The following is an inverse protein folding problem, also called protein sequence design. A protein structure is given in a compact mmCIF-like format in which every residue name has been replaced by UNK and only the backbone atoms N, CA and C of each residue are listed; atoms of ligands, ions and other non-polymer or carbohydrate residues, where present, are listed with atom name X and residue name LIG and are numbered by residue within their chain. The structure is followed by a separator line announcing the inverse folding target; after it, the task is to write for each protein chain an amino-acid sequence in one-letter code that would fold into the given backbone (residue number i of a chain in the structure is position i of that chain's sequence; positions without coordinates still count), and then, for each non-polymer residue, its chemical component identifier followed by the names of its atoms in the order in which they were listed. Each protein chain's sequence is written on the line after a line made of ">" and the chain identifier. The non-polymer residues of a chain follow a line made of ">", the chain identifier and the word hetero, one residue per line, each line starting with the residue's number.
data_IF_441462225027
#
_entry.id   IF_441462225027
#
_cell.length_a   1.000
_cell.length_b   1.000
_cell.length_c   1.000
_cell.angle_alpha   90.00
_cell.angle_beta   90.00
_cell.angle_gamma   90.00
#
_symmetry.space_group_name_H-M   'P 1'
#
loop_
_entity.id
_entity.type
_entity.pdbx_description
1 polymer ?
#
# COMPACT_ATOMS: atom_id res chain seq x y z
N UNK A 1 36.62 -2.71 16.48
CA UNK A 1 34.82 -1.86 16.79
C UNK A 1 33.72 -3.39 17.21
N UNK A 2 33.63 -3.98 17.85
CA UNK A 2 32.31 -4.72 17.87
C UNK A 2 31.15 -4.22 17.63
N UNK A 3 30.51 -4.54 16.44
CA UNK A 3 29.00 -4.68 16.26
C UNK A 3 28.25 -4.94 17.21
N UNK A 4 27.09 -3.87 17.78
CA UNK A 4 26.53 -3.93 18.70
C UNK A 4 25.43 -4.92 18.82
N UNK A 5 25.27 -5.68 19.86
CA UNK A 5 24.39 -6.82 19.96
C UNK A 5 23.06 -6.71 19.38
N UNK A 6 22.41 -5.14 19.47
CA UNK A 6 21.10 -4.45 19.07
C UNK A 6 21.22 -4.56 17.49
N UNK A 7 22.04 -4.49 17.30
CA UNK A 7 22.83 -4.00 14.96
C UNK A 7 22.56 -5.24 14.59
N UNK A 8 23.36 -6.88 15.29
CA UNK A 8 23.02 -8.15 14.91
C UNK A 8 21.66 -8.35 15.19
N UNK A 9 21.17 -8.08 16.45
CA UNK A 9 19.64 -8.38 16.38
C UNK A 9 18.58 -7.97 15.03
N UNK A 10 19.20 -6.65 15.14
CA UNK A 10 17.92 -6.08 14.00
C UNK A 10 18.50 -6.41 12.91
N UNK A 11 19.75 -7.14 12.13
CA UNK A 11 20.31 -7.17 10.79
C UNK A 11 19.54 -8.74 10.43
N UNK A 12 19.21 -9.96 11.57
CA UNK A 12 18.59 -10.86 12.04
C UNK A 12 17.18 -10.95 11.48
N UNK A 13 16.82 -10.20 11.92
CA UNK A 13 15.41 -9.63 12.14
C UNK A 13 15.04 -9.54 10.55
N UNK A 14 15.58 -8.39 10.32
CA UNK A 14 15.39 -8.16 8.58
C UNK A 14 15.85 -9.20 7.48
N UNK A 15 16.64 -9.85 8.16
CA UNK A 15 16.78 -11.10 6.63
C UNK A 15 16.11 -11.75 6.82
N UNK A 16 15.16 -12.53 8.37
CA UNK A 16 14.20 -12.98 8.60
C UNK A 16 12.99 -12.40 7.82
N UNK A 17 12.89 -11.38 8.05
CA UNK A 17 11.65 -10.69 7.39
C UNK A 17 11.66 -10.82 5.84
N UNK A 18 12.78 -10.78 4.78
CA UNK A 18 13.22 -10.67 3.55
C UNK A 18 13.01 -12.31 3.47
N UNK A 19 13.64 -13.19 3.78
CA UNK A 19 12.75 -14.68 3.36
C UNK A 19 11.64 -14.83 3.70
N UNK A 20 10.82 -14.42 4.68
CA UNK A 20 9.31 -14.81 5.23
C UNK A 20 8.67 -13.65 4.24
N UNK A 21 9.02 -12.65 3.50
CA UNK A 21 8.48 -12.01 2.33
C UNK A 21 8.55 -12.77 1.25
N UNK A 22 9.79 -12.99 0.64
CA UNK A 22 9.63 -14.09 -0.20
C UNK A 22 9.03 -15.50 -0.39
N UNK A 23 8.79 -16.08 0.65
CA UNK A 23 8.32 -16.91 0.61
C UNK A 23 6.72 -16.78 0.51
N UNK A 24 6.20 -15.73 1.09
CA UNK A 24 4.30 -15.70 1.18
C UNK A 24 4.45 -15.16 -0.43
N UNK A 25 5.43 -14.25 -1.13
CA UNK A 25 4.71 -13.50 -2.38
C UNK A 25 5.45 -14.76 -3.57
N UNK A 26 6.09 -16.13 -3.14
CA UNK A 26 6.28 -17.15 -4.11
C UNK A 26 4.59 -17.79 -4.20
N UNK A 27 3.97 -17.85 -2.66
CA UNK A 27 2.58 -18.57 -2.72
C UNK A 27 1.38 -17.96 -2.40
N UNK A 28 1.68 -16.89 -3.03
CA UNK A 28 0.42 -15.66 -2.45
C UNK A 28 0.31 -15.09 -4.00
N UNK A 29 -0.36 -15.80 -5.39
CA UNK A 29 -0.96 -15.60 -6.32
C UNK A 29 -1.72 -14.37 -6.01
N UNK A 30 -1.53 -13.43 -7.73
CA UNK A 30 -2.45 -12.51 -8.01
C UNK A 30 -3.74 -12.86 -8.32
N UNK A 31 -4.56 -13.19 -7.37
CA UNK A 31 -6.15 -13.40 -7.50
C UNK A 31 -6.89 -12.80 -7.09
N UNK A 32 -8.01 -12.98 -7.74
CA UNK A 32 -9.40 -12.06 -7.67
C UNK A 32 -10.36 -12.98 -6.60
N UNK A 33 -9.65 -13.73 -6.28
CA UNK A 33 -10.26 -14.83 -5.08
C UNK A 33 -9.94 -14.00 -3.39
N UNK A 34 -9.11 -13.14 -3.40
CA UNK A 34 -8.80 -12.41 -2.43
C UNK A 34 -9.43 -11.26 -1.94
N UNK A 35 -10.08 -11.13 -0.85
CA UNK A 35 -11.38 -10.22 -0.83
C UNK A 35 -10.31 -8.79 -1.06
N UNK A 36 -9.05 -8.77 -0.67
CA UNK A 36 -8.25 -7.11 -0.95
C UNK A 36 -8.25 -6.61 -1.98
N UNK A 37 -8.32 -7.90 -3.67
CA UNK A 37 -7.95 -7.40 -4.63
C UNK A 37 -9.22 -7.33 -5.50
N UNK A 38 -10.47 -7.96 -4.67
CA UNK A 38 -11.47 -7.84 -5.53
C UNK A 38 -12.35 -6.41 -5.15
N UNK A 39 -11.96 -6.06 -3.28
CA UNK A 39 -12.54 -4.57 -3.23
C UNK A 39 -11.44 -3.45 -3.79
N UNK A 40 -10.36 -3.77 -4.11
CA UNK A 40 -9.72 -2.64 -4.60
C UNK A 40 -9.69 -2.32 -6.44
N UNK A 41 -10.57 -3.61 -7.13
CA UNK A 41 -10.94 -4.00 -8.56
C UNK A 41 -12.22 -3.40 -8.22
N UNK A 42 -13.15 -3.31 -7.24
CA UNK A 42 -14.45 -2.67 -7.00
C UNK A 42 -14.37 -1.25 -6.99
N UNK A 43 -13.51 -1.14 -6.36
CA UNK A 43 -12.91 0.50 -5.54
C UNK A 43 -12.52 1.29 -7.09
N UNK A 44 -11.54 0.53 -7.76
CA UNK A 44 -10.97 0.80 -8.94
C UNK A 44 -11.91 1.64 -10.48
N UNK A 45 -12.83 0.80 -10.06
CA UNK A 45 -14.11 0.46 -11.31
C UNK A 45 -15.20 1.66 -10.79
N UNK A 46 -16.00 1.69 -9.36
CA UNK A 46 -16.37 2.82 -9.21
C UNK A 46 -15.77 4.32 -9.14
N UNK A 47 -14.95 4.39 -9.01
CA UNK A 47 -13.66 5.36 -9.00
C UNK A 47 -13.39 6.15 -10.15
N UNK A 48 -13.82 5.16 -11.03
CA UNK A 48 -13.26 5.44 -12.76
C UNK A 48 -11.82 5.69 -12.85
N UNK A 49 -10.76 5.03 -12.12
CA UNK A 49 -9.20 5.33 -11.66
C UNK A 49 -8.39 4.44 -13.06
N UNK A 50 -8.17 5.26 -13.53
CA UNK A 50 -7.40 5.47 -15.19
C UNK A 50 -6.23 5.44 -15.07
N UNK A 51 -5.42 6.04 -14.48
CA UNK A 51 -4.32 6.43 -13.61
C UNK A 51 -3.92 5.63 -12.35
N UNK A 52 -3.35 4.86 -11.93
CA UNK A 52 -3.13 4.09 -10.93
C UNK A 52 -1.79 4.01 -10.42
N UNK A 53 -1.28 4.24 -8.57
CA UNK A 53 -0.68 4.15 -8.62
C UNK A 53 -0.52 2.82 -7.45
N UNK A 54 0.58 1.96 -7.18
CA UNK A 54 0.18 0.90 -6.28
C UNK A 54 1.56 0.92 -5.36
N UNK A 55 1.51 1.40 -4.02
CA UNK A 55 1.93 2.04 -3.14
C UNK A 55 2.34 0.46 -2.25
N UNK A 56 3.67 -0.21 -2.72
CA UNK A 56 4.21 -0.84 -2.25
C UNK A 56 3.58 -2.37 -2.24
N UNK A 57 4.00 -1.91 -3.26
CA UNK A 57 2.82 -2.95 -4.64
C UNK A 57 3.73 -4.64 -4.97
N UNK A 58 4.76 -4.85 -4.21
CA UNK A 58 5.65 -6.16 -3.99
C UNK A 58 5.84 -6.69 -5.19
N UNK A 59 5.36 -7.86 -5.80
CA UNK A 59 5.14 -8.43 -7.36
C UNK A 59 4.42 -7.69 -8.22
N UNK A 60 3.95 -6.12 -7.87
CA UNK A 60 2.23 -5.97 -8.77
C UNK A 60 1.44 -6.49 -9.18
N UNK A 61 0.68 -7.44 -8.44
CA UNK A 61 -0.42 -8.12 -7.98
C UNK A 61 -1.46 -7.57 -8.34
N UNK A 62 -1.62 -6.45 -7.62
CA UNK A 62 -3.02 -5.62 -8.20
C UNK A 62 -3.30 -5.24 -9.79
N UNK A 63 -2.28 -5.06 -10.28
CA UNK A 63 -1.75 -4.34 -11.71
C UNK A 63 -2.30 -5.78 -12.35
N UNK A 64 -2.15 -6.63 -11.91
CA UNK A 64 -2.19 -7.85 -12.75
C UNK A 64 -4.56 -8.25 -12.71
N UNK A 65 -4.94 -7.93 -11.66
CA UNK A 65 -6.12 -7.75 -11.68
C UNK A 65 -7.13 -6.76 -12.19
N UNK A 66 -6.26 -5.70 -11.85
CA UNK A 66 -7.13 -4.20 -12.45
C UNK A 66 -7.45 -4.91 -14.02
N UNK A 67 -8.55 -4.47 -14.44
CA UNK A 67 -9.01 -4.36 -15.99
C UNK A 67 -7.88 -3.14 -16.44
N UNK A 68 -6.76 -3.27 -17.62
CA UNK A 68 -5.95 -2.40 -17.44
C UNK A 68 -5.76 -1.39 -17.55
N UNK A 69 -5.31 -0.59 -16.52
CA UNK A 69 -5.59 0.77 -16.70
C UNK A 69 -4.90 1.84 -17.94
N UNK A 70 -4.90 2.95 -18.26
CA UNK A 70 -4.23 3.98 -19.08
C UNK A 70 -2.55 4.15 -18.69
N UNK A 71 -2.75 4.10 -17.70
CA UNK A 71 -1.50 4.23 -16.90
C UNK A 71 -1.03 3.10 -15.58
N UNK A 72 -0.46 2.16 -15.00
CA UNK A 72 -0.28 1.67 -13.71
C UNK A 72 1.33 1.96 -13.46
N UNK A 73 1.32 2.49 -12.70
CA UNK A 73 2.74 2.43 -11.94
C UNK A 73 2.83 1.92 -10.55
N UNK A 74 3.66 0.73 -10.31
CA UNK A 74 3.77 -0.03 -8.94
C UNK A 74 5.32 0.93 -8.42
N UNK A 75 5.02 1.14 -7.08
CA UNK A 75 6.27 1.32 -6.54
C UNK A 75 6.24 0.05 -5.31
N UNK A 76 8.04 0.14 -4.91
CA UNK A 76 8.41 -0.94 -3.61
C UNK A 76 9.84 -1.07 -3.52
N UNK A 77 9.95 -0.77 -2.52
CA UNK A 77 11.59 -1.20 -1.73
C UNK A 77 12.45 -2.27 -2.20
N UNK A 78 11.44 -3.44 -2.79
CA UNK A 78 12.22 -4.51 -3.01
C UNK A 78 12.40 -5.28 -3.85
N UNK A 79 12.45 -4.15 -4.75
CA UNK A 79 12.37 -4.42 -6.50
C UNK A 79 12.17 -6.03 -7.01
N UNK A 80 11.30 -6.83 -6.09
CA UNK A 80 10.47 -7.86 -6.92
C UNK A 80 9.82 -8.39 -7.60
N UNK A 81 9.85 -6.81 -8.99
CA UNK A 81 8.72 -6.70 -9.49
C UNK A 81 8.44 -7.75 -10.92
N UNK A 82 7.34 -8.22 -11.19
CA UNK A 82 7.05 -9.31 -11.81
C UNK A 82 6.70 -8.58 -13.34
N UNK A 83 7.48 -8.25 -14.26
CA UNK A 83 7.56 -7.23 -15.37
C UNK A 83 6.94 -8.18 -16.69
N UNK A 84 6.11 -7.58 -17.23
CA UNK A 84 5.23 -8.07 -17.87
C UNK A 84 5.00 -7.17 -19.43
N UNK A 85 5.97 -6.07 -19.66
CA UNK A 85 5.57 -4.99 -20.33
C UNK A 85 4.63 -4.17 -20.75
N UNK A 86 3.55 -4.39 -19.49
CA UNK A 86 2.42 -3.63 -19.75
C UNK A 86 2.55 -2.54 -18.77
N UNK A 87 3.15 -3.22 -17.35
CA UNK A 87 3.22 -1.62 -16.01
C UNK A 87 4.75 -1.70 -15.73
N UNK A 88 4.50 -0.26 -15.57
CA UNK A 88 5.93 0.39 -15.11
C UNK A 88 5.67 -0.05 -13.52
N UNK A 89 7.37 -0.32 -13.27
CA UNK A 89 7.87 -0.42 -11.60
C UNK A 89 8.92 0.39 -11.15
N UNK A 90 8.78 1.12 -10.48
CA UNK A 90 9.96 2.33 -10.07
C UNK A 90 10.40 1.33 -8.42
N UNK A 91 11.67 1.15 -7.88
CA UNK A 91 12.16 1.06 -7.06
C UNK A 91 12.10 2.42 -6.31
N UNK A 92 11.38 2.26 -4.93
CA UNK A 92 11.31 3.99 -4.11
C UNK A 92 10.97 3.52 -2.59
N UNK A 93 10.46 4.36 -2.02
CA UNK A 93 9.81 4.77 -0.66
C UNK A 93 8.61 5.60 -1.08
N UNK A 94 7.39 5.06 -0.21
CA UNK A 94 6.40 5.46 -0.84
C UNK A 94 6.38 7.49 0.74
N UNK A 95 7.34 7.13 1.52
CA UNK A 95 7.32 8.16 2.18
C UNK A 95 7.93 9.21 1.51
N UNK A 96 8.56 9.56 0.03
CA UNK A 96 9.19 10.14 -0.68
C UNK A 96 8.98 9.61 -2.20
N UNK A 97 7.89 9.74 -2.78
CA UNK A 97 7.79 9.41 -3.93
C UNK A 97 8.64 10.43 -4.97
N UNK A 98 9.50 9.43 -6.10
CA UNK A 98 9.71 10.02 -7.19
C UNK A 98 9.36 10.35 -8.12
N UNK A 99 8.48 10.94 -8.08
CA UNK A 99 7.23 11.80 -9.00
C UNK A 99 7.02 13.03 -8.94
N UNK A 100 7.36 13.48 -10.62
CA UNK A 100 6.53 15.20 -10.33
C UNK A 100 5.15 15.46 -10.58
N UNK A 101 5.08 16.64 -10.15
CA UNK A 101 3.71 17.04 -9.98
C UNK A 101 2.68 17.21 -11.04
N UNK A 102 3.18 17.24 -12.40
CA UNK A 102 2.92 17.93 -13.26
C UNK A 102 1.33 16.97 -13.84
N UNK A 103 0.93 15.56 -13.52
CA UNK A 103 -0.23 14.97 -13.82
C UNK A 103 -0.30 14.09 -12.76
N UNK A 104 -1.77 14.35 -11.61
CA UNK A 104 -1.71 13.46 -10.51
C UNK A 104 -2.29 12.27 -11.33
N UNK A 105 -1.88 10.86 -10.28
CA UNK A 105 -2.54 10.07 -10.27
C UNK A 105 -4.41 9.58 -10.11
N UNK A 106 -5.14 9.07 -10.42
CA UNK A 106 -6.39 9.22 -10.08
C UNK A 106 -6.65 8.48 -8.76
N UNK A 107 -5.69 7.22 -8.92
CA UNK A 107 -5.78 6.81 -7.49
C UNK A 107 -4.82 6.04 -7.16
N UNK A 108 -3.97 6.16 -5.72
CA UNK A 108 -3.09 5.48 -4.87
C UNK A 108 -3.46 4.78 -4.52
N UNK A 109 -3.15 3.30 -4.53
CA UNK A 109 -3.34 2.16 -3.62
C UNK A 109 -3.00 1.85 -2.60
N UNK A 110 -3.17 1.59 -1.27
CA UNK A 110 -2.22 1.07 -0.34
C UNK A 110 -2.62 -0.17 0.12
N UNK A 111 -2.46 -1.35 -0.74
CA UNK A 111 -2.85 -2.86 0.06
C UNK A 111 -1.71 -3.35 0.84
N UNK A 112 -2.36 -3.28 2.20
CA UNK A 112 -1.81 -3.95 3.24
C UNK A 112 -0.59 -3.29 3.58
N UNK A 113 0.09 -2.18 2.87
CA UNK A 113 1.26 -1.63 2.37
C UNK A 113 1.87 -0.51 3.78
N UNK A 114 0.94 0.59 3.71
CA UNK A 114 0.79 1.83 4.32
C UNK A 114 1.30 1.67 6.00
N UNK A 115 1.05 0.49 6.73
CA UNK A 115 1.32 0.29 8.09
C UNK A 115 2.83 -0.20 8.25
N UNK A 116 3.58 -0.40 7.23
CA UNK A 116 4.87 -0.70 7.55
C UNK A 116 6.06 0.69 6.88
N UNK A 117 4.85 1.88 7.38
CA UNK A 117 5.79 3.32 6.76
C UNK A 117 5.85 4.31 8.11
N UNK A 118 6.36 5.35 7.55
CA UNK A 118 5.94 6.52 8.39
C UNK A 118 4.24 7.09 7.42
N UNK A 119 3.07 6.68 7.84
CA UNK A 119 2.21 6.18 7.62
C UNK A 119 1.31 7.49 7.12
N UNK A 120 1.56 8.78 8.16
CA UNK A 120 1.17 9.65 7.63
C UNK A 120 2.44 10.69 6.55
N UNK A 121 3.30 10.00 6.71
CA UNK A 121 4.09 10.91 5.80
C UNK A 121 3.62 10.59 4.11
N UNK A 122 3.82 8.82 4.22
CA UNK A 122 3.26 8.20 2.97
C UNK A 122 2.10 8.60 2.35
N UNK A 123 0.72 8.92 3.39
CA UNK A 123 -0.12 9.19 2.69
C UNK A 123 -0.13 10.35 2.76
N UNK A 124 0.25 11.81 2.56
CA UNK A 124 1.10 12.92 2.21
C UNK A 124 1.27 13.04 0.59
N UNK A 125 2.71 12.49 1.00
CA UNK A 125 2.61 11.99 -0.36
C UNK A 125 2.01 11.35 -1.56
N UNK A 126 1.03 10.20 -1.23
CA UNK A 126 0.20 9.76 -2.00
C UNK A 126 -0.98 11.01 -2.65
N UNK A 127 -1.12 12.03 -1.24
CA UNK A 127 -2.16 12.93 -1.63
C UNK A 127 -1.44 14.14 -2.64
N UNK A 128 -0.44 13.91 -2.88
CA UNK A 128 0.42 15.00 -3.43
C UNK A 128 0.79 14.05 -4.84
N UNK A 129 0.59 13.27 -5.13
CA UNK A 129 0.55 12.43 -6.62
C UNK A 129 -0.62 12.07 -7.09
N UNK A 130 -1.78 11.83 -6.22
CA UNK A 130 -2.93 11.24 -6.55
C UNK A 130 -4.59 11.79 -6.05
N UNK A 131 -5.19 11.81 -7.13
CA UNK A 131 -6.77 12.66 -6.28
C UNK A 131 -7.59 12.07 -5.21
N UNK A 132 -7.18 10.52 -5.24
CA UNK A 132 -7.91 10.09 -4.42
C UNK A 132 -6.79 8.78 -3.69
N UNK A 133 -6.97 8.35 -2.34
CA UNK A 133 -5.72 7.46 -1.63
C UNK A 133 -7.05 6.42 -1.44
N UNK A 134 -6.80 5.27 -1.69
CA UNK A 134 -7.65 3.88 -1.43
C UNK A 134 -6.34 3.25 -0.50
N UNK A 135 -6.68 3.13 1.41
CA UNK A 135 -6.02 2.25 2.30
C UNK A 135 -6.74 0.65 2.44
N UNK A 136 -6.10 -0.52 1.85
CA UNK A 136 -7.27 -1.68 2.15
C UNK A 136 -6.08 -2.49 3.41
N UNK A 137 -7.02 -2.97 4.33
CA UNK A 137 -6.27 -3.50 4.94
C UNK A 137 -7.09 -5.29 5.22
N UNK A 138 -5.94 -5.72 5.27
CA UNK A 138 -6.56 -7.34 5.27
C UNK A 138 -6.56 -7.58 6.55
N UNK A 139 -7.41 -8.78 6.78
CA UNK A 139 -7.69 -9.42 8.39
C UNK A 139 -6.69 -9.79 9.10
N UNK A 140 -6.54 -9.49 10.55
CA UNK A 140 -5.54 -10.03 11.06
C UNK A 140 -5.85 -11.77 11.58
N UNK A 141 -6.81 -11.82 10.88
CA UNK A 141 -6.75 -13.52 11.06
C UNK A 141 -5.74 -14.62 10.00
N UNK A 142 -5.34 -13.48 8.90
CA UNK A 142 -4.26 -14.20 8.41
C UNK A 142 -2.97 -14.22 9.15
N UNK A 143 -2.25 -15.45 9.88
CA UNK A 143 -1.33 -15.93 10.48
C UNK A 143 -0.03 -14.70 10.01
N UNK A 144 -0.08 -14.82 8.55
CA UNK A 144 1.11 -14.02 8.22
C UNK A 144 1.18 -12.50 8.60
N UNK A 145 0.15 -12.12 8.56
CA UNK A 145 0.02 -10.59 8.87
C UNK A 145 0.70 -10.61 10.65
N UNK A 146 0.51 -11.47 11.29
CA UNK A 146 0.88 -11.43 12.95
C UNK A 146 2.16 -11.48 12.82
N UNK A 147 2.71 -12.19 12.15
CA UNK A 147 4.04 -12.67 12.07
C UNK A 147 4.70 -11.01 11.63
N UNK A 148 4.48 -10.73 10.55
CA UNK A 148 4.77 -9.21 9.93
C UNK A 148 5.32 -8.39 11.15
N UNK A 149 4.13 -8.54 11.95
CA UNK A 149 4.26 -7.28 12.72
C UNK A 149 4.64 -7.33 13.95
N UNK A 150 4.88 -8.61 14.39
CA UNK A 150 6.13 -8.93 15.36
C UNK A 150 7.71 -9.09 14.32
N UNK A 151 7.88 -9.49 13.55
CA UNK A 151 9.06 -9.22 12.71
C UNK A 151 9.57 -7.85 12.58
N UNK A 152 8.34 -6.52 12.22
CA UNK A 152 8.24 -5.26 12.14
C UNK A 152 8.73 -4.51 13.11
N UNK A 153 8.19 -4.97 14.12
CA UNK A 153 7.58 -4.82 15.77
C UNK A 153 7.35 -3.19 15.78
N UNK A 154 6.21 -3.05 14.65
CA UNK A 154 5.72 -2.55 14.72
C UNK A 154 3.99 -2.59 14.80
N UNK A 155 3.63 -1.73 15.78
CA UNK A 155 2.39 -1.45 16.35
C UNK A 155 1.26 -1.01 15.39
N UNK A 156 0.73 -1.67 14.67
CA UNK A 156 -0.07 -1.01 13.38
C UNK A 156 -1.06 -0.34 13.81
N UNK A 157 -1.39 0.85 13.35
CA UNK A 157 -2.66 1.38 13.25
C UNK A 157 -3.70 0.67 13.06
N UNK A 158 -5.02 0.96 13.92
CA UNK A 158 -6.10 0.97 13.10
C UNK A 158 -6.42 1.60 12.32
N UNK A 159 -7.16 0.86 10.88
CA UNK A 159 -7.83 1.58 10.23
C UNK A 159 -9.13 2.74 10.68
N UNK A 160 -9.49 2.28 11.54
CA UNK A 160 -10.67 3.42 12.41
C UNK A 160 -9.26 4.79 12.59
N UNK A 161 -8.74 4.31 13.48
CA UNK A 161 -7.33 5.41 13.85
C UNK A 161 -7.01 6.27 12.63
N UNK A 162 -6.74 5.83 11.68
CA UNK A 162 -6.11 6.18 10.56
C UNK A 162 -7.41 7.20 10.26
N UNK A 163 -8.39 6.70 10.03
CA UNK A 163 -9.59 7.59 9.80
C UNK A 163 -9.69 8.77 10.40
N UNK A 164 -9.83 8.37 11.39
CA UNK A 164 -10.17 9.85 12.51
C UNK A 164 -9.16 10.94 12.74
N UNK A 165 -7.62 10.45 11.89
CA UNK A 165 -6.61 11.39 11.92
C UNK A 165 -6.38 11.81 10.30
N UNK A 166 -6.92 11.35 9.61
CA UNK A 166 -7.28 11.65 8.55
C UNK A 166 -7.89 13.07 7.88
N UNK A 167 -9.09 12.46 8.80
CA UNK A 167 -10.49 13.83 8.90
C UNK A 167 -9.76 15.17 9.62
N UNK A 168 -9.16 14.39 10.24
CA UNK A 168 -8.52 15.57 11.41
C UNK A 168 -7.33 16.59 10.41
N UNK A 169 -6.84 15.74 9.75
CA UNK A 169 -5.75 16.55 8.35
C UNK A 169 -6.55 17.01 7.09
N UNK A 170 -7.58 17.49 7.59
CA UNK A 170 -8.65 17.91 5.96
C UNK A 170 -8.88 17.32 4.77
N UNK A 171 -8.91 15.87 5.21
CA UNK A 171 -9.32 14.84 4.29
C UNK A 171 -10.42 14.49 4.43
N UNK A 172 -11.32 14.13 3.95
CA UNK A 172 -12.96 13.40 3.51
C UNK A 172 -12.93 11.83 3.52
N UNK A 173 -13.49 11.01 3.67
CA UNK A 173 -13.73 9.63 3.73
C UNK A 173 -14.86 9.51 2.66
N UNK A 174 -14.48 9.10 1.48
CA UNK A 174 -15.55 9.07 0.48
C UNK A 174 -16.58 7.77 0.26
N UNK A 175 -15.10 6.67 1.15
CA UNK A 175 -16.11 5.27 0.92
C UNK A 175 -15.15 4.54 2.45
N UNK A 176 -16.21 3.74 2.99
CA UNK A 176 -15.96 3.01 3.74
C UNK A 176 -16.84 1.67 3.40
N UNK A 177 -15.78 0.38 3.97
CA UNK A 177 -16.21 -0.73 3.48
C UNK A 177 -15.56 -1.49 4.75
N UNK A 178 -16.51 -1.72 5.53
CA UNK A 178 -16.46 -3.06 6.72
C UNK A 178 -16.18 -4.32 6.68
N UNK A 179 -15.58 -5.49 7.44
CA UNK A 179 -15.90 -6.61 7.37
C UNK A 179 -14.35 -7.25 8.00
N UNK A 180 -13.83 -8.33 7.67
CA UNK A 180 -12.82 -9.13 7.07
C UNK A 180 -11.72 -8.41 6.97
N UNK A 181 -11.55 -7.63 5.77
CA UNK A 181 -11.01 -6.76 5.13
C UNK A 181 -11.63 -5.46 4.90
N UNK A 182 -10.82 -4.52 5.51
CA UNK A 182 -11.28 -3.31 5.65
C UNK A 182 -10.79 -2.28 4.53
N UNK A 183 -11.65 -1.48 4.49
CA UNK A 183 -11.12 -0.37 2.72
C UNK A 183 -11.53 1.06 2.89
N UNK A 184 -10.83 1.85 3.38
CA UNK A 184 -11.01 3.36 3.19
C UNK A 184 -10.59 4.00 1.51
N UNK A 185 -11.33 4.77 0.88
CA UNK A 185 -11.03 5.89 0.41
C UNK A 185 -11.01 7.27 0.87
N UNK A 186 -10.00 7.67 0.47
CA UNK A 186 -9.95 9.17 1.08
C UNK A 186 -9.36 10.55 -0.06
N UNK A 187 -10.29 11.50 -0.21
CA UNK A 187 -9.88 12.51 -1.11
C UNK A 187 -9.69 13.72 0.14
N UNK A 188 -9.03 14.87 -0.63
CA UNK A 188 -8.53 16.12 -0.06
C UNK A 188 -9.80 16.42 0.24
N UNK A 189 -10.43 17.14 1.06
CA UNK A 189 -11.35 18.49 1.03
C UNK A 189 -10.90 19.40 0.26
N UNK A 190 -11.89 20.14 -0.97
CA UNK A 190 -11.59 20.93 -1.64
C UNK A 190 -11.65 22.00 -0.21
N UNK A 191 -11.05 23.04 -0.11
CA UNK A 191 -11.36 24.10 0.50
C UNK A 191 -11.99 24.79 -0.40
N UNK A 192 -13.40 25.48 -0.09
CA UNK A 192 -14.39 26.10 -0.06
C UNK A 192 -13.63 27.84 -0.23
N UNK A 193 -12.96 27.76 -1.95
CA UNK A 193 -12.11 29.15 -2.04
C UNK A 193 -13.17 30.32 -2.72
#
# INVERSE_FOLDING_TARGET
>A
MGINFFERLWSLRRKLLLLYLSSIYRFYPASRSFDEYRIAEEIGKEMNCRKVLDLGCGKGNLGKILDPPDLYLGLDLSEIFELDGRRNYVKGSMELLPLRQDEPFDCAFFINSVFYSDWKKSILEASRASRAMVLIDIDKKYPHIWLLDFLEGSIRKRPHDIKEEMEKMGFETIVEKGGSTFALVFRKRERDL
#
